data_IF_665686721687
#
_entry.id   IF_665686721687
#
_cell.length_a   1.000
_cell.length_b   1.000
_cell.length_c   1.000
_cell.angle_alpha   90.00
_cell.angle_beta   90.00
_cell.angle_gamma   90.00
#
_symmetry.space_group_name_H-M   'P 1'
#
loop_
_entity.id
_entity.type
_entity.pdbx_description
1 polymer ?
#
# COMPACT_ATOMS: atom_id res chain seq x y z
N UNK A 1 4.00 10.96 8.96
CA UNK A 1 4.23 10.32 7.60
C UNK A 1 4.66 8.96 7.44
N UNK A 2 4.17 8.23 6.60
CA UNK A 2 4.72 6.37 6.46
C UNK A 2 5.82 7.33 5.75
N UNK A 3 6.74 6.03 6.29
CA UNK A 3 8.39 6.32 5.37
C UNK A 3 8.59 5.07 5.42
N UNK A 4 7.46 4.17 4.35
CA UNK A 4 7.13 2.81 4.20
C UNK A 4 6.20 1.80 3.80
N UNK A 5 5.88 0.88 3.55
CA UNK A 5 4.37 -0.24 3.57
C UNK A 5 4.03 -0.18 5.35
N UNK A 6 3.09 0.52 5.34
CA UNK A 6 2.13 0.64 6.54
C UNK A 6 2.05 -0.53 7.57
N UNK A 7 2.20 -2.23 6.64
CA UNK A 7 1.90 -3.32 7.29
C UNK A 7 3.34 -4.03 7.47
N UNK A 8 4.06 -4.14 6.51
CA UNK A 8 5.65 -4.93 6.47
C UNK A 8 6.83 -3.96 6.57
N UNK A 9 6.52 -2.62 6.65
CA UNK A 9 7.22 -1.45 7.05
C UNK A 9 8.80 -1.38 5.84
N UNK A 10 8.94 -2.27 4.38
CA UNK A 10 9.48 -2.47 3.80
C UNK A 10 9.59 -0.92 2.86
N UNK A 11 10.44 -0.21 2.89
CA UNK A 11 10.90 0.99 2.09
C UNK A 11 12.10 1.51 1.13
N UNK A 12 12.56 0.13 0.18
CA UNK A 12 13.41 -0.19 -0.40
C UNK A 12 12.99 1.24 -1.75
N UNK A 13 12.01 1.36 -2.05
CA UNK A 13 11.48 2.25 -3.23
C UNK A 13 10.46 2.84 -3.20
N UNK A 14 10.18 4.09 -3.46
CA UNK A 14 8.82 4.10 -3.44
C UNK A 14 7.80 4.14 -4.45
N UNK A 15 8.46 3.50 -5.59
CA UNK A 15 7.38 3.00 -7.20
C UNK A 15 7.19 1.77 -6.23
N UNK A 16 7.71 0.80 -5.69
CA UNK A 16 6.96 -0.77 -5.03
C UNK A 16 5.90 -0.26 -3.84
N UNK A 17 5.54 0.97 -3.41
CA UNK A 17 4.32 1.42 -2.57
C UNK A 17 3.12 1.94 -3.41
N UNK A 18 2.32 1.42 -3.19
CA UNK A 18 0.78 1.60 -3.52
C UNK A 18 -0.03 2.51 -2.55
N UNK A 19 -0.81 3.49 -3.10
CA UNK A 19 -2.02 3.93 -1.91
C UNK A 19 -3.13 2.81 -2.08
N UNK A 20 -3.38 2.13 -0.92
CA UNK A 20 -4.11 1.11 -0.76
C UNK A 20 -5.57 1.82 -0.06
N UNK A 21 -6.46 1.97 -0.48
CA UNK A 21 -7.82 2.92 0.43
C UNK A 21 -8.22 2.34 1.38
N UNK A 22 -8.40 2.54 2.42
CA UNK A 22 -8.85 1.91 3.76
C UNK A 22 -9.95 2.45 4.77
N UNK A 23 -10.76 4.06 4.11
CA UNK A 23 -11.18 4.69 5.16
C UNK A 23 -12.10 5.62 4.13
N UNK A 24 -13.44 5.85 4.25
CA UNK A 24 -14.18 7.07 3.61
C UNK A 24 -14.57 6.37 1.77
N UNK A 25 -15.43 7.17 1.49
CA UNK A 25 -15.56 6.83 0.41
C UNK A 25 -14.65 7.11 -0.99
N UNK A 26 -13.82 6.61 -1.65
CA UNK A 26 -13.39 6.44 -2.94
C UNK A 26 -13.59 7.02 -3.42
N UNK A 27 -13.19 8.25 -4.57
CA UNK A 27 -13.79 9.04 -5.11
C UNK A 27 -13.11 8.74 -6.48
N UNK A 28 -11.93 8.40 -6.74
CA UNK A 28 -11.13 7.73 -7.71
C UNK A 28 -9.90 7.07 -7.37
N UNK A 29 -8.73 6.30 -8.28
CA UNK A 29 -7.54 5.95 -7.93
C UNK A 29 -6.66 7.30 -7.40
N UNK A 30 -5.83 8.08 -6.67
CA UNK A 30 -5.23 8.98 -6.51
C UNK A 30 -4.01 8.80 -7.91
N UNK A 31 -3.89 7.71 -8.56
CA UNK A 31 -2.72 7.71 -9.89
C UNK A 31 -3.85 8.61 -10.97
N UNK A 32 -4.80 8.12 -10.72
CA UNK A 32 -6.14 8.60 -11.87
C UNK A 32 -6.41 10.42 -12.12
N UNK A 33 -6.39 10.78 -10.83
CA UNK A 33 -6.95 12.10 -10.23
C UNK A 33 -5.58 12.99 -10.52
N UNK A 34 -3.95 12.24 -10.79
CA UNK A 34 -2.57 13.23 -10.86
C UNK A 34 -2.94 12.58 -12.32
N UNK A 35 -3.13 12.05 -13.11
CA UNK A 35 -3.14 11.49 -14.50
C UNK A 35 -4.21 13.32 -15.26
N UNK A 36 -5.54 13.24 -14.65
CA UNK A 36 -6.18 13.87 -15.15
C UNK A 36 -6.08 15.28 -14.94
N UNK A 37 -4.90 15.56 -13.75
CA UNK A 37 -4.03 16.99 -13.52
C UNK A 37 -5.41 17.18 -12.45
N UNK A 38 -5.95 17.02 -11.59
CA UNK A 38 -6.61 17.21 -10.65
C UNK A 38 -6.09 18.74 -9.65
N UNK A 39 -7.13 18.65 -9.16
CA UNK A 39 -6.34 20.25 -8.15
C UNK A 39 -5.99 19.45 -6.65
N UNK A 40 -4.98 19.58 -6.57
CA UNK A 40 -4.09 19.16 -5.40
C UNK A 40 -4.90 19.09 -4.14
N UNK A 41 -5.63 19.78 -3.95
CA UNK A 41 -6.17 19.67 -2.83
C UNK A 41 -7.27 18.43 -2.82
N UNK A 42 -7.71 18.33 -3.78
CA UNK A 42 -9.04 16.98 -4.61
C UNK A 42 -7.92 15.26 -4.38
N UNK A 43 -6.29 15.73 -4.77
CA UNK A 43 -5.23 14.67 -4.74
C UNK A 43 -5.36 14.24 -3.17
N UNK A 44 -4.72 15.06 -2.22
CA UNK A 44 -4.26 15.26 -1.06
C UNK A 44 -5.99 14.37 -0.34
N UNK A 45 -7.12 15.33 -0.22
CA UNK A 45 -8.40 14.51 0.36
C UNK A 45 -8.42 12.72 -0.03
N UNK A 46 -8.02 12.84 -1.49
CA UNK A 46 -7.95 11.57 -1.24
C UNK A 46 -6.85 10.71 -0.86
N UNK A 47 -5.88 11.03 -0.73
CA UNK A 47 -4.56 10.60 -0.32
C UNK A 47 -4.49 10.66 1.04
N UNK A 48 -5.61 11.29 1.84
CA UNK A 48 -5.81 10.97 3.01
C UNK A 48 -6.74 9.54 3.20
N UNK A 49 -7.05 9.37 2.84
CA UNK A 49 -8.09 8.07 2.95
C UNK A 49 -6.88 6.94 2.45
N UNK A 50 -6.24 6.94 2.28
CA UNK A 50 -5.38 6.19 1.78
C UNK A 50 -3.86 5.45 3.03
N UNK A 51 -3.88 4.28 3.03
CA UNK A 51 -2.43 4.39 3.73
C UNK A 51 -1.19 3.46 2.46
N UNK A 52 0.34 3.80 2.95
CA UNK A 52 1.20 3.24 1.60
C UNK A 52 1.38 1.98 2.28
N UNK A 53 1.39 1.34 1.65
CA UNK A 53 1.48 -0.08 1.40
C UNK A 53 2.42 -0.70 0.06
N UNK A 54 3.24 -1.89 0.65
CA UNK A 54 3.89 -2.27 -0.46
C UNK A 54 2.57 -3.06 -1.37
N UNK A 55 2.94 -3.61 -2.99
CA UNK A 55 2.48 -4.07 -3.61
C UNK A 55 1.79 -5.75 -3.38
N UNK A 56 2.91 -6.17 -2.70
CA UNK A 56 2.57 -7.51 -1.86
C UNK A 56 1.43 -7.41 -0.90
N UNK A 57 1.71 -6.64 0.15
CA UNK A 57 0.50 -6.42 1.60
C UNK A 57 -0.77 -5.86 1.11
N UNK A 58 -0.63 -5.39 -0.38
CA UNK A 58 -2.07 -4.29 -0.75
C UNK A 58 -2.96 -5.67 -1.44
N UNK A 59 -2.13 -6.92 -2.16
CA UNK A 59 -2.90 -7.63 -2.98
C UNK A 59 -3.09 -8.94 -1.57
N UNK A 60 -2.56 -9.18 -0.20
CA UNK A 60 -3.17 -10.10 0.49
C UNK A 60 -4.69 -9.26 1.49
N UNK A 61 -4.23 -7.50 1.65
CA UNK A 61 -5.79 -7.02 2.01
C UNK A 61 -6.49 -6.71 0.79
N UNK A 62 -6.38 -6.87 -0.13
CA UNK A 62 -7.43 -6.98 -1.32
C UNK A 62 -8.08 -8.51 -1.30
N UNK A 63 -7.31 -9.30 -1.52
CA UNK A 63 -7.70 -10.66 -1.40
C UNK A 63 -8.43 -11.40 0.35
N UNK A 64 -8.08 -10.88 1.15
CA UNK A 64 -8.94 -11.19 2.44
C UNK A 64 -10.14 -9.90 2.22
N UNK A 65 -10.13 -8.66 1.90
CA UNK A 65 -11.63 -8.18 1.82
C UNK A 65 -12.61 -8.98 1.19
N UNK A 66 -12.21 -9.79 -0.25
CA UNK A 66 -12.62 -10.02 -1.49
C UNK A 66 -13.17 -11.29 -0.62
N UNK A 67 -12.92 -11.85 0.41
CA UNK A 67 -13.09 -13.26 1.26
C UNK A 67 -12.25 -14.54 0.31
N UNK A 68 -11.18 -14.58 -0.27
CA UNK A 68 -10.42 -14.79 -1.10
C UNK A 68 -9.22 -15.31 -0.71
N UNK A 69 -9.83 -15.86 0.34
CA UNK A 69 -8.20 -16.35 1.70
C UNK A 69 -8.23 -17.99 0.87
N UNK A 70 -7.51 -18.27 0.21
CA UNK A 70 -6.64 -19.32 -0.08
C UNK A 70 -5.72 -19.16 1.09
N UNK A 71 -5.85 -20.07 2.22
CA UNK A 71 -5.10 -20.18 3.26
C UNK A 71 -4.29 -22.02 3.91
N UNK A 72 -4.12 -22.37 2.80
CA UNK A 72 -3.10 -23.28 3.55
C UNK A 72 -2.36 -22.50 4.61
N UNK A 73 -3.08 -22.76 6.02
CA UNK A 73 -2.45 -22.14 6.75
C UNK A 73 -1.21 -22.99 7.58
N UNK A 74 -0.12 -22.11 6.81
CA UNK A 74 1.21 -22.35 7.79
C UNK A 74 2.19 -21.59 7.46
N UNK A 75 2.49 -20.57 8.00
CA UNK A 75 4.45 -20.20 8.81
C UNK A 75 4.31 -19.19 7.75
N UNK A 76 4.28 -17.96 7.41
CA UNK A 76 5.63 -16.83 6.77
C UNK A 76 5.79 -16.09 7.70
N UNK A 77 6.71 -16.40 8.47
CA UNK A 77 7.24 -15.80 9.67
C UNK A 77 7.95 -14.07 8.57
N UNK A 78 7.66 -13.10 8.71
CA UNK A 78 7.92 -12.18 8.31
C UNK A 78 9.34 -12.05 9.20
N UNK A 79 10.29 -12.47 8.74
CA UNK A 79 11.78 -12.56 9.15
C UNK A 79 11.79 -11.08 8.95
N UNK A 80 12.72 -9.83 10.04
CA UNK A 80 13.07 -8.48 10.19
C UNK A 80 14.36 -8.65 9.54
N UNK A 81 14.50 -7.60 9.14
CA UNK A 81 15.52 -6.82 8.28
C UNK A 81 16.73 -7.56 7.97
N UNK A 82 16.95 -7.81 6.73
CA UNK A 82 18.35 -7.90 6.19
C UNK A 82 19.04 -6.69 5.45
N UNK A 83 20.01 -6.24 6.58
CA UNK A 83 20.52 -5.32 5.83
C UNK A 83 21.17 -5.38 4.37
N UNK A 84 20.87 -4.77 3.41
CA UNK A 84 21.89 -5.19 2.28
C UNK A 84 23.08 -4.14 2.29
N UNK A 85 24.60 -4.63 3.08
CA UNK A 85 25.51 -4.35 2.98
C UNK A 85 26.28 -5.06 1.97
N UNK A 86 27.26 -4.28 1.40
CA UNK A 86 28.26 -4.63 0.61
C UNK A 86 27.45 -4.85 -1.12
N UNK A 87 28.06 -4.50 -2.16
CA UNK A 87 29.08 -3.78 -2.75
C UNK A 87 29.69 -2.03 -3.08
#
# INVERSE_FOLDING_TARGET
MARGCADCGWRGWARGLDWDHVRGAKSANVSQLIAERKPWSEVAAEIAKCEAVCANCHRIRTAVRRGRTSRSASGVPMSRSGAVSGL
#
